data_IF_870295687116
#
_entry.id   IF_870295687116
#
_cell.length_a   1.000
_cell.length_b   1.000
_cell.length_c   1.000
_cell.angle_alpha   90.00
_cell.angle_beta   90.00
_cell.angle_gamma   90.00
#
_symmetry.space_group_name_H-M   'P 1'
#
loop_
_entity.id
_entity.type
_entity.pdbx_description
1 polymer ?
#
# COMPACT_ATOMS: atom_id res chain seq x y z
N UNK A 1 -12.71 -5.33 -9.60
CA UNK A 1 -13.68 -6.09 -8.22
C UNK A 1 -12.60 -5.48 -7.05
N UNK A 2 -13.71 -4.56 -6.36
CA UNK A 2 -12.85 -4.07 -4.97
C UNK A 2 -12.46 -5.19 -4.03
N UNK A 3 -11.81 -4.64 -3.43
CA UNK A 3 -10.46 -5.84 -2.20
C UNK A 3 -11.76 -5.56 -0.85
N UNK A 4 -11.83 -6.33 0.26
CA UNK A 4 -12.14 -6.16 1.31
C UNK A 4 -11.56 -5.85 2.46
N UNK A 5 -10.86 -4.96 3.15
CA UNK A 5 -9.61 -4.76 4.05
C UNK A 5 -10.31 -4.16 5.38
N UNK A 6 -9.44 -5.58 6.47
CA UNK A 6 -9.22 -4.93 7.78
C UNK A 6 -8.40 -4.03 8.14
N UNK A 7 -8.53 -3.59 9.39
CA UNK A 7 -7.85 -2.58 10.12
C UNK A 7 -6.12 -3.09 10.49
N UNK A 8 -4.97 -3.25 10.71
CA UNK A 8 -3.60 -3.28 11.25
C UNK A 8 -4.09 -2.20 12.31
N UNK A 9 -3.61 -2.53 13.73
CA UNK A 9 -3.00 -2.07 14.40
C UNK A 9 -1.51 -1.40 14.26
N UNK A 10 -1.81 -0.45 13.20
CA UNK A 10 -0.90 0.97 13.42
C UNK A 10 -0.52 1.58 14.47
N UNK A 11 -0.92 1.36 15.25
CA UNK A 11 -0.65 2.53 16.84
C UNK A 11 0.41 1.38 17.27
N UNK A 12 0.21 0.42 17.63
CA UNK A 12 1.70 -0.71 18.48
C UNK A 12 2.73 -0.51 17.55
N UNK A 13 2.24 -0.55 16.09
CA UNK A 13 3.49 -0.43 15.18
C UNK A 13 4.51 0.70 14.96
N UNK A 14 3.74 1.48 15.50
CA UNK A 14 4.73 2.88 15.10
C UNK A 14 5.18 3.53 16.60
N UNK A 15 5.18 2.84 17.69
CA UNK A 15 5.41 3.08 18.83
C UNK A 15 7.14 3.58 19.28
N UNK A 16 7.91 3.44 18.27
CA UNK A 16 9.41 3.99 18.00
C UNK A 16 9.77 4.85 16.87
N UNK A 17 8.54 5.45 16.65
CA UNK A 17 8.52 6.97 15.43
C UNK A 17 8.36 7.95 16.40
N UNK A 18 9.04 9.56 15.98
CA UNK A 18 8.64 10.65 16.02
C UNK A 18 7.67 11.19 14.91
N UNK A 19 7.72 10.39 13.32
CA UNK A 19 6.85 10.73 12.50
C UNK A 19 6.56 10.09 11.38
N UNK A 20 5.41 10.17 10.75
CA UNK A 20 4.85 9.16 9.74
C UNK A 20 3.99 9.57 8.75
N UNK A 21 4.53 8.96 7.57
CA UNK A 21 4.25 9.08 6.24
C UNK A 21 2.92 8.60 5.92
N UNK A 22 1.39 9.23 5.97
CA UNK A 22 0.31 7.96 5.59
C UNK A 22 0.31 8.22 3.94
N UNK A 23 0.17 6.58 3.28
CA UNK A 23 0.22 6.80 1.88
C UNK A 23 -0.81 6.48 1.31
N UNK A 24 -2.28 6.67 1.06
CA UNK A 24 -3.22 6.05 1.04
C UNK A 24 -3.43 5.72 -0.57
N UNK A 25 -4.42 4.68 -0.41
CA UNK A 25 -4.71 4.14 -2.15
C UNK A 25 -6.19 4.75 -2.24
N UNK A 26 -6.52 5.47 -2.93
CA UNK A 26 -7.68 6.19 -2.69
C UNK A 26 -9.06 5.69 -3.26
N UNK A 27 -8.80 4.25 -4.17
CA UNK A 27 -9.87 3.47 -4.28
C UNK A 27 -10.16 2.21 -3.62
N UNK A 28 -9.32 1.11 -3.37
CA UNK A 28 -9.58 0.16 -2.56
C UNK A 28 -10.00 0.52 -1.19
N UNK A 29 -9.09 0.78 -0.55
CA UNK A 29 -9.62 0.88 1.09
C UNK A 29 -10.62 2.06 1.16
N UNK A 30 -10.68 3.02 0.36
CA UNK A 30 -11.69 4.01 0.29
C UNK A 30 -13.16 3.33 -0.21
N UNK A 31 -13.33 2.27 -0.95
CA UNK A 31 -14.41 1.50 -1.45
C UNK A 31 -14.84 0.76 0.08
N UNK A 32 -13.58 -0.23 0.80
CA UNK A 32 -14.10 -1.05 1.78
C UNK A 32 -14.24 -0.08 2.89
N UNK A 33 -14.16 1.49 3.39
CA UNK A 33 -14.57 1.82 4.39
C UNK A 33 -15.97 2.33 3.61
N UNK A 34 -16.02 3.09 2.52
CA UNK A 34 -17.30 3.75 2.48
C UNK A 34 -19.02 2.19 2.32
N UNK A 35 -18.33 1.06 2.53
CA UNK A 35 -18.87 0.15 1.99
C UNK A 35 -19.26 -0.47 3.60
N UNK A 36 -18.44 -0.01 4.49
CA UNK A 36 -18.30 -0.78 5.80
C UNK A 36 -19.45 0.06 7.01
N UNK A 37 -19.18 1.42 6.31
CA UNK A 37 -20.19 2.53 6.79
C UNK A 37 -21.35 2.67 6.53
N UNK A 38 -21.85 2.16 5.14
CA UNK A 38 -22.94 2.25 4.67
C UNK A 38 -22.73 3.56 4.07
N UNK A 39 -21.71 4.55 3.30
CA UNK A 39 -22.14 5.56 3.05
C UNK A 39 -22.07 5.71 1.31
N UNK A 40 -21.91 7.12 0.94
CA UNK A 40 -21.69 6.78 -0.74
C UNK A 40 -19.86 6.60 -0.52
N UNK A 41 -19.75 6.06 -1.42
CA UNK A 41 -17.63 5.92 -2.14
C UNK A 41 -17.98 7.07 -3.03
N UNK A 42 -18.10 7.34 -3.58
CA UNK A 42 -18.44 9.17 -4.38
C UNK A 42 -19.43 10.19 -4.49
N UNK A 43 -18.99 11.31 -4.41
CA UNK A 43 -20.04 12.33 -4.18
C UNK A 43 -19.38 13.54 -5.43
N UNK A 44 -20.25 12.91 -6.53
CA UNK A 44 -19.48 13.81 -7.66
C UNK A 44 -19.69 15.19 -7.78
N UNK A 45 -20.70 15.98 -7.25
CA UNK A 45 -21.29 17.31 -6.68
C UNK A 45 -20.60 17.97 -5.77
N UNK A 46 -20.51 17.38 -4.68
CA UNK A 46 -20.36 17.57 -3.50
C UNK A 46 -18.66 17.70 -3.19
N UNK A 47 -17.66 16.34 -3.23
CA UNK A 47 -16.82 16.17 -3.01
C UNK A 47 -15.54 16.33 -4.23
N UNK A 48 -15.84 16.19 -4.93
CA UNK A 48 -14.99 16.55 -6.54
C UNK A 48 -14.71 14.94 -6.52
N UNK A 49 -15.23 14.14 -6.87
CA UNK A 49 -14.60 12.61 -6.79
C UNK A 49 -14.12 12.03 -5.36
N UNK A 50 -13.81 12.74 -3.88
CA UNK A 50 -13.45 11.83 -3.16
C UNK A 50 -14.79 11.32 -2.54
N UNK A 51 -13.88 10.16 -1.71
CA UNK A 51 -14.54 9.49 -0.41
C UNK A 51 -14.70 9.93 0.56
N UNK A 52 -15.95 11.01 1.01
CA UNK A 52 -15.67 11.44 2.58
C UNK A 52 -15.64 10.68 3.63
N UNK A 53 -15.83 9.63 3.11
CA UNK A 53 -15.39 8.21 4.46
C UNK A 53 -14.32 7.54 4.89
N UNK A 54 -13.32 8.41 3.47
CA UNK A 54 -11.95 7.73 3.97
C UNK A 54 -11.39 8.79 4.20
N UNK A 55 -11.39 10.21 3.67
CA UNK A 55 -10.82 10.89 4.03
C UNK A 55 -11.11 10.47 5.77
N UNK A 56 -12.74 11.27 6.04
CA UNK A 56 -12.47 10.86 7.81
C UNK A 56 -11.69 9.79 8.52
N UNK A 57 -11.70 8.75 7.98
CA UNK A 57 -11.08 7.48 8.46
C UNK A 57 -9.48 7.84 8.30
N UNK A 58 -8.83 8.92 7.29
CA UNK A 58 -7.75 9.21 7.29
C UNK A 58 -7.28 10.33 8.30
N UNK A 59 -8.03 10.98 8.73
CA UNK A 59 -8.15 11.95 9.79
C UNK A 59 -8.48 11.28 10.99
N UNK A 60 -8.78 10.68 11.27
CA UNK A 60 -9.13 9.68 12.42
C UNK A 60 -7.90 8.95 12.87
N UNK A 61 -7.49 8.44 11.79
CA UNK A 61 -5.76 7.73 12.40
C UNK A 61 -4.76 8.65 12.72
N UNK A 62 -4.59 9.83 11.87
CA UNK A 62 -3.82 11.13 12.29
C UNK A 62 -4.41 11.81 13.44
N UNK A 63 -5.37 11.37 14.43
CA UNK A 63 -5.39 11.99 15.07
C UNK A 63 -5.17 10.97 16.09
N UNK A 64 -4.82 9.74 16.17
CA UNK A 64 -4.84 8.57 16.86
C UNK A 64 -3.32 8.62 17.04
N UNK A 65 -2.79 8.86 15.89
CA UNK A 65 -1.50 8.98 16.05
C UNK A 65 -0.71 10.05 16.94
N UNK A 66 -1.04 11.04 16.54
CA UNK A 66 -0.67 12.55 17.50
C UNK A 66 -1.36 12.13 18.98
N UNK A 67 -2.38 11.49 19.49
CA UNK A 67 -2.64 11.14 20.74
C UNK A 67 -1.01 10.75 21.17
N UNK A 68 -1.04 9.82 20.06
CA UNK A 68 0.77 9.15 20.66
C UNK A 68 1.97 9.71 20.02
N UNK A 69 2.05 11.10 20.45
CA UNK A 69 3.16 11.91 20.50
C UNK A 69 3.48 11.78 18.70
N UNK A 70 2.72 10.73 17.51
CA UNK A 70 3.92 10.88 16.20
C UNK A 70 3.46 11.19 15.45
N UNK A 71 3.91 12.22 14.74
CA UNK A 71 3.65 13.55 13.84
C UNK A 71 3.31 12.81 12.24
N UNK A 72 1.68 13.15 11.79
CA UNK A 72 1.64 12.88 10.86
C UNK A 72 1.43 13.72 9.52
N UNK A 73 1.79 13.14 8.34
CA UNK A 73 1.24 13.97 7.20
C UNK A 73 0.62 12.68 5.74
N UNK A 74 -0.26 13.07 5.16
CA UNK A 74 -0.66 12.24 4.10
C UNK A 74 0.04 12.75 2.84
N UNK A 75 0.71 11.84 2.15
CA UNK A 75 0.74 11.82 0.85
C UNK A 75 -0.28 11.87 -0.55
N UNK A 76 -0.53 13.27 -0.52
CA UNK A 76 -1.98 13.38 -0.97
C UNK A 76 -2.28 13.38 -2.77
N UNK A 77 -2.52 12.11 -3.52
CA UNK A 77 -2.78 12.59 -5.14
C UNK A 77 -4.38 13.32 -5.70
N UNK A 78 -3.91 14.32 -5.71
CA UNK A 78 -5.15 15.34 -6.91
C UNK A 78 -5.72 14.65 -8.03
N UNK A 79 -5.19 14.31 -8.60
CA UNK A 79 -5.38 13.01 -9.98
C UNK A 79 -6.37 12.11 -9.66
N UNK A 80 -7.38 11.73 -10.81
CA UNK A 80 -7.80 10.88 -10.53
C UNK A 80 -6.92 9.18 -11.26
N UNK A 81 -6.02 9.71 -12.12
CA UNK A 81 -5.51 8.15 -12.51
C UNK A 81 -4.61 7.88 -11.55
N UNK A 82 -4.33 9.17 -10.62
CA UNK A 82 -3.14 8.87 -9.30
C UNK A 82 -4.08 8.05 -8.16
N UNK A 83 -5.12 7.50 -8.36
CA UNK A 83 -5.53 6.97 -7.30
C UNK A 83 -5.62 5.67 -6.53
N UNK A 84 -5.21 4.96 -7.53
CA UNK A 84 -4.56 3.62 -8.11
C UNK A 84 -2.91 3.66 -7.51
N UNK A 85 -3.18 3.44 -6.43
CA UNK A 85 -1.19 3.65 -5.79
C UNK A 85 -0.85 2.47 -6.20
N UNK A 86 -0.84 1.31 -6.75
CA UNK A 86 -0.14 0.13 -7.29
C UNK A 86 -0.35 0.16 -8.91
N UNK A 87 -0.79 1.68 -9.02
CA UNK A 87 -0.35 1.63 -10.79
C UNK A 87 0.49 3.56 -10.87
N UNK A 88 1.19 3.68 -9.43
CA UNK A 88 1.87 4.99 -9.71
C UNK A 88 3.07 5.04 -10.71
N UNK A 89 3.12 5.89 -11.44
CA UNK A 89 4.05 5.71 -12.37
C UNK A 89 5.51 5.95 -11.61
N UNK A 90 6.58 5.78 -12.42
CA UNK A 90 8.17 6.33 -11.75
C UNK A 90 8.14 7.88 -11.32
N UNK A 91 7.64 8.32 -12.00
CA UNK A 91 7.49 9.95 -11.97
C UNK A 91 7.05 10.09 -10.18
N UNK A 92 5.68 9.33 -10.11
CA UNK A 92 5.11 9.53 -8.53
C UNK A 92 6.04 8.82 -7.86
N UNK A 93 6.70 7.76 -7.58
CA UNK A 93 7.31 6.88 -7.06
C UNK A 93 8.24 8.07 -6.59
N UNK A 94 9.20 8.28 -7.68
CA UNK A 94 10.11 9.04 -7.17
C UNK A 94 9.96 10.47 -6.27
N UNK A 95 8.77 11.08 -6.65
CA UNK A 95 8.17 11.88 -5.48
C UNK A 95 7.84 11.40 -3.90
N UNK A 96 7.34 10.32 -4.11
CA UNK A 96 6.88 9.70 -3.01
C UNK A 96 8.42 9.39 -1.96
N UNK A 97 9.23 8.88 -2.79
CA UNK A 97 10.47 8.78 -1.86
C UNK A 97 11.00 9.51 -1.50
N UNK A 98 10.98 11.25 -2.20
CA UNK A 98 11.92 12.12 -1.50
C UNK A 98 10.92 12.57 -0.64
N UNK A 99 9.78 12.50 -0.42
CA UNK A 99 8.98 12.96 0.95
C UNK A 99 9.22 12.01 2.22
N UNK A 100 9.50 10.53 1.95
CA UNK A 100 9.23 9.58 2.81
C UNK A 100 10.62 9.70 3.36
N UNK A 101 11.89 10.31 2.96
CA UNK A 101 13.23 10.73 3.67
C UNK A 101 13.33 11.65 4.61
N UNK A 102 11.86 12.35 4.98
CA UNK A 102 11.92 13.29 5.88
C UNK A 102 10.44 12.17 7.01
N UNK A 103 10.73 11.50 7.30
CA UNK A 103 9.82 10.25 8.14
C UNK A 103 10.41 9.40 8.32
N UNK A 104 10.30 8.84 9.79
CA UNK A 104 10.58 7.59 10.42
C UNK A 104 9.99 6.52 9.79
N UNK A 105 8.70 6.62 9.89
CA UNK A 105 7.91 5.54 9.43
C UNK A 105 7.03 6.00 8.04
N UNK A 106 6.71 5.24 7.09
CA UNK A 106 6.05 5.36 6.09
C UNK A 106 4.44 4.55 6.85
N UNK A 107 3.04 4.57 6.53
CA UNK A 107 1.80 3.90 6.64
C UNK A 107 0.99 3.66 5.19
N UNK A 108 0.97 2.67 4.49
CA UNK A 108 0.52 2.22 3.32
C UNK A 108 -1.03 2.03 3.95
N UNK A 109 -2.14 2.70 3.40
CA UNK A 109 -3.54 2.29 3.26
C UNK A 109 -3.65 1.72 1.73
N UNK A 110 -3.58 0.42 1.55
CA UNK A 110 -4.05 -0.38 0.33
C UNK A 110 -3.81 -1.61 0.44
N UNK A 111 -4.06 -2.67 -0.86
CA UNK A 111 -3.36 -3.88 -0.67
C UNK A 111 -2.59 -4.42 -0.87
N UNK A 112 -1.54 -5.26 -1.04
CA UNK A 112 -0.47 -5.83 -1.03
C UNK A 112 0.14 -5.33 -2.23
N UNK A 113 0.13 -5.08 -3.52
CA UNK A 113 0.39 -4.75 -4.25
C UNK A 113 0.71 -3.25 -3.96
N UNK A 114 0.15 -2.85 -3.67
CA UNK A 114 0.32 -0.79 -3.18
C UNK A 114 1.58 -0.83 -2.26
N UNK A 115 1.40 -1.70 -1.15
CA UNK A 115 2.53 -1.91 -0.18
C UNK A 115 3.89 -2.53 -0.96
N UNK A 116 3.80 -3.28 -1.98
CA UNK A 116 4.95 -3.78 -2.59
C UNK A 116 5.86 -2.11 -3.58
N UNK A 117 4.52 -1.59 -4.15
CA UNK A 117 4.96 -0.20 -5.17
C UNK A 117 5.76 0.83 -4.13
N UNK A 118 5.31 0.97 -2.70
CA UNK A 118 5.71 1.91 -1.86
C UNK A 118 6.82 1.15 -1.51
N UNK A 119 7.27 0.30 -1.47
CA UNK A 119 8.34 -0.75 -0.73
C UNK A 119 9.25 -0.44 -1.69
N UNK A 120 9.15 -0.81 -2.61
CA UNK A 120 9.86 -0.67 -4.11
C UNK A 120 10.51 0.95 -4.36
N UNK A 121 9.48 1.72 -4.05
CA UNK A 121 9.46 3.24 -4.27
C UNK A 121 10.63 4.03 -3.06
N UNK A 122 10.80 3.35 -2.16
CA UNK A 122 11.29 4.34 -0.87
C UNK A 122 13.02 3.43 -1.01
N UNK A 123 12.84 2.01 -1.04
CA UNK A 123 13.98 1.44 -1.40
C UNK A 123 15.03 1.24 -0.14
N UNK A 124 15.97 1.75 -0.29
CA UNK A 124 17.17 1.57 0.80
C UNK A 124 17.08 3.18 2.17
N UNK A 125 15.45 3.43 1.87
CA UNK A 125 15.86 4.40 2.87
C UNK A 125 15.47 3.99 4.37
N UNK A 126 16.12 4.20 5.49
CA UNK A 126 16.34 4.26 6.90
C UNK A 126 14.57 4.28 7.52
N UNK A 127 13.75 4.70 6.61
CA UNK A 127 12.45 4.62 6.40
C UNK A 127 11.47 3.01 7.03
N UNK A 128 10.78 3.21 8.22
CA UNK A 128 9.62 1.62 8.57
C UNK A 128 8.66 1.86 7.41
N UNK A 129 8.60 0.76 7.04
CA UNK A 129 7.23 0.61 6.21
C UNK A 129 6.27 -0.68 7.28
N UNK A 130 5.03 -0.04 7.56
CA UNK A 130 3.88 -0.32 7.93
C UNK A 130 2.54 -0.62 7.36
N UNK A 131 2.30 -1.98 7.22
CA UNK A 131 0.79 -2.04 6.68
C UNK A 131 -0.48 -1.47 7.42
N UNK A 132 -1.15 -0.64 6.87
CA UNK A 132 -2.37 0.26 7.84
C UNK A 132 -3.27 -1.02 7.58
N UNK A 133 -3.45 -1.80 6.87
CA UNK A 133 -4.48 -2.41 6.14
C UNK A 133 -4.61 -3.40 5.95
N UNK A 134 -4.93 -4.72 5.91
CA UNK A 134 -4.86 -6.31 5.52
C UNK A 134 -6.12 -6.45 4.52
N UNK A 135 -5.56 -7.26 3.25
CA UNK A 135 -6.96 -7.34 2.20
C UNK A 135 -7.22 -9.22 3.26
N UNK A 136 -8.39 -8.77 3.18
CA UNK A 136 -9.24 -9.82 4.26
C UNK A 136 -10.09 -10.62 3.01
N UNK A 137 -10.75 -10.13 1.67
CA UNK A 137 -11.91 -10.76 0.94
C UNK A 137 -11.38 -9.70 -0.17
N UNK A 138 -12.90 -10.48 -1.45
CA UNK A 138 -12.96 -9.59 -2.52
C UNK A 138 -14.93 -9.06 -2.03
N UNK A 139 -14.98 -7.77 -2.04
CA UNK A 139 -16.41 -7.16 -2.00
C UNK A 139 -16.69 -7.67 -3.48
N UNK A 140 -17.93 -8.45 -3.25
CA UNK A 140 -19.22 -8.28 -4.12
C UNK A 140 -20.62 -7.58 -3.97
N UNK A 141 -20.15 -6.74 -4.70
CA UNK A 141 -21.22 -5.78 -4.89
C UNK A 141 -21.90 -5.06 -6.19
N UNK A 142 -23.20 -4.42 -6.08
CA UNK A 142 -23.57 -3.71 -6.89
C UNK A 142 -23.79 -2.18 -6.79
N UNK A 143 -23.19 -1.61 -7.86
CA UNK A 143 -22.91 -0.30 -7.94
C UNK A 143 -24.54 0.20 -7.91
N UNK A 144 -24.58 1.44 -7.27
CA UNK A 144 -25.97 2.09 -7.09
C UNK A 144 -26.03 3.86 -7.43
N UNK A 145 -26.75 4.05 -8.51
CA UNK A 145 -26.29 5.95 -8.51
C UNK A 145 -27.40 6.45 -7.68
N UNK A 146 -27.24 6.97 -6.91
CA UNK A 146 -28.26 7.81 -5.56
C UNK A 146 -28.68 9.72 -6.45
N UNK A 147 -29.62 9.42 -6.56
CA UNK A 147 -29.73 11.54 -7.02
C UNK A 147 -29.68 11.97 -5.34
N UNK A 148 -28.87 12.91 -5.69
CA UNK A 148 -28.07 13.74 -7.33
C UNK A 148 -26.40 13.33 -6.90
N UNK A 149 -26.62 12.16 -8.09
CA UNK A 149 -25.03 11.80 -8.46
C UNK A 149 -24.61 11.03 -6.67
N UNK A 150 -25.02 10.52 -6.30
CA UNK A 150 -23.71 9.44 -5.12
C UNK A 150 -24.04 8.28 -5.50
N UNK A 151 -22.59 8.01 -6.03
CA UNK A 151 -22.14 6.36 -6.23
C UNK A 151 -21.85 4.99 -4.72
N UNK A 152 -23.46 4.45 -4.42
CA UNK A 152 -23.22 3.82 -3.46
C UNK A 152 -22.93 2.33 -3.85
N UNK A 153 -22.81 1.46 -2.40
CA UNK A 153 -22.20 0.20 -2.67
C UNK A 153 -23.94 -0.55 -2.28
N UNK A 154 -24.37 -1.76 -2.78
CA UNK A 154 -25.79 -2.20 -2.51
C UNK A 154 -25.06 -3.94 -2.83
N UNK A 155 -25.96 -4.40 -2.17
CA UNK A 155 -26.08 -6.19 -1.86
C UNK A 155 -24.61 -6.64 -1.28
N UNK A 156 -23.60 -6.07 -0.87
CA UNK A 156 -22.38 -5.94 -0.60
C UNK A 156 -22.26 -7.80 0.21
N UNK A 157 -21.52 -8.11 -0.46
CA UNK A 157 -21.06 -9.76 0.07
C UNK A 157 -19.96 -9.66 0.00
N UNK A 158 -18.64 -9.94 1.13
CA UNK A 158 -17.43 -10.25 1.14
C UNK A 158 -17.18 -11.84 0.97
N UNK A 159 -16.72 -12.02 -0.12
CA UNK A 159 -16.09 -13.37 0.09
C UNK A 159 -14.41 -13.54 0.31
N UNK A 160 -14.65 -14.20 1.16
CA UNK A 160 -13.46 -14.81 2.09
C UNK A 160 -12.16 -14.77 0.97
N UNK A 161 -11.07 -14.10 1.05
CA UNK A 161 -10.02 -14.40 0.16
C UNK A 161 -9.39 -16.01 1.01
N UNK A 162 -8.93 -17.03 1.14
CA UNK A 162 -8.52 -17.44 1.86
C UNK A 162 -7.39 -17.92 1.73
N UNK A 163 -6.69 -17.60 3.26
CA UNK A 163 -4.63 -16.77 3.02
C UNK A 163 -4.60 -18.60 2.56
N UNK A 164 -3.46 -18.23 1.61
CA UNK A 164 -2.30 -18.74 1.06
C UNK A 164 -1.85 -19.80 2.31
N UNK A 165 -2.09 -20.97 2.31
CA UNK A 165 -1.68 -22.30 3.20
C UNK A 165 -0.10 -21.55 3.27
N UNK A 166 0.42 -21.06 4.90
CA UNK A 166 1.65 -20.94 4.77
C UNK A 166 2.51 -22.16 4.53
N UNK A 167 2.90 -22.43 3.32
CA UNK A 167 3.40 -24.06 3.41
C UNK A 167 4.83 -24.00 4.30
N UNK A 168 4.47 -24.93 5.02
CA UNK A 168 5.56 -24.99 5.93
C UNK A 168 7.12 -25.52 5.62
N UNK A 169 7.89 -24.01 6.04
CA UNK A 169 8.90 -23.50 5.90
C UNK A 169 9.84 -25.35 5.84
N UNK A 170 10.34 -25.30 4.44
CA UNK A 170 11.38 -26.26 4.29
C UNK A 170 12.30 -26.24 5.19
N UNK A 171 12.54 -27.02 6.10
CA UNK A 171 13.62 -27.46 6.99
C UNK A 171 15.07 -27.47 6.04
N UNK A 172 15.52 -26.74 5.95
CA UNK A 172 16.86 -27.04 5.31
C UNK A 172 17.40 -27.52 6.63
N UNK A 173 17.86 -28.91 6.29
CA UNK A 173 19.24 -29.64 6.63
C UNK A 173 20.08 -29.93 6.19
N UNK A 174 20.93 -29.08 5.94
CA UNK A 174 21.93 -29.22 5.84
C UNK A 174 22.71 -30.76 5.85
N UNK A 175 23.78 -31.05 4.42
CA UNK A 175 24.50 -32.43 4.74
C UNK A 175 25.81 -31.46 3.85
N UNK A 176 26.55 -31.33 4.92
CA UNK A 176 27.94 -31.50 5.31
C UNK A 176 28.88 -32.24 3.94
N UNK A 177 29.53 -31.33 3.19
CA UNK A 177 30.89 -32.16 2.47
C UNK A 177 31.08 -33.06 1.32
N UNK A 178 30.91 -32.40 -0.16
CA UNK A 178 32.20 -32.30 -0.41
C UNK A 178 32.99 -32.02 -1.78
N UNK A 179 34.11 -30.92 -1.47
CA UNK A 179 35.11 -30.90 -2.66
C UNK A 179 35.03 -31.14 -4.18
N UNK A 180 35.96 -30.28 -4.99
CA UNK A 180 36.50 -30.75 -6.29
C UNK A 180 35.77 -30.01 -7.59
N UNK A 181 35.62 -28.86 -8.50
CA UNK A 181 37.16 -28.47 -9.05
C UNK A 181 37.03 -27.34 -9.31
N UNK A 182 38.41 -26.48 -8.95
CA UNK A 182 38.41 -24.82 -9.87
C UNK A 182 39.01 -25.40 -11.23
N UNK A 183 38.03 -24.60 -12.34
CA UNK A 183 38.03 -24.42 -13.39
C UNK A 183 38.46 -22.49 -13.89
N UNK A 184 39.99 -22.62 -13.82
CA UNK A 184 40.08 -21.15 -14.70
C UNK A 184 39.78 -21.41 -16.22
N UNK A 185 38.93 -20.35 -16.31
CA UNK A 185 39.18 -19.56 -17.82
C UNK A 185 39.21 -18.42 -17.88
N UNK A 186 40.82 -18.18 -18.62
CA UNK A 186 41.36 -17.14 -18.73
C UNK A 186 40.67 -16.65 -20.30
N UNK A 187 39.99 -15.83 -20.85
CA UNK A 187 39.48 -15.18 -21.92
C UNK A 187 40.21 -13.94 -22.39
N UNK A 188 41.57 -13.41 -22.85
CA UNK A 188 42.28 -12.96 -23.41
C UNK A 188 41.26 -11.59 -24.00
N UNK A 189 42.05 -10.54 -24.35
CA UNK A 189 41.75 -9.26 -25.26
C UNK A 189 41.79 -9.69 -26.41
N UNK A 190 41.02 -9.32 -27.15
CA UNK A 190 41.67 -8.82 -28.19
C UNK A 190 40.94 -6.91 -28.69
N UNK A 191 41.87 -5.91 -28.73
CA UNK A 191 41.87 -4.83 -28.62
C UNK A 191 41.97 -4.86 -30.36
N UNK A 192 41.30 -4.31 -31.02
CA UNK A 192 41.22 -3.88 -32.38
C UNK A 192 40.78 -2.12 -32.46
N UNK A 193 41.08 -0.94 -32.33
CA UNK A 193 40.93 0.27 -33.25
C UNK A 193 40.90 0.24 -34.55
N UNK A 194 39.89 0.64 -35.03
CA UNK A 194 40.18 1.70 -36.65
C UNK A 194 39.43 2.98 -36.41
N UNK A 195 40.19 4.10 -37.11
CA UNK A 195 40.16 4.90 -37.58
C UNK A 195 38.36 5.51 -37.80
#
# INVERSE_FOLDING_TARGET
MPLHFEDLDVISATRDSRSALIVPCNMCPAATVADRENKPFLRLFKDFLKSAPFEKYISTLQNRLREQGVRSKVFKSHLPHQWFLCMWTAARQRKLQKHARQYDTVIVLGCESATRTVRDSIGSTNCKLIEGMETTGIINTKLSLQFPCDICFKDSKVIPISPPEKGAQPTNTEPSSTTVANIKRSVSRLIQATH
#
